data_IF_285892187197
#
_entry.id   IF_285892187197
#
_cell.length_a   1.000
_cell.length_b   1.000
_cell.length_c   1.000
_cell.angle_alpha   90.00
_cell.angle_beta   90.00
_cell.angle_gamma   90.00
#
_symmetry.space_group_name_H-M   'P 1'
#
loop_
_entity.id
_entity.type
_entity.pdbx_description
1 polymer ?
#
# COMPACT_ATOMS: atom_id res chain seq x y z
N UNK A 1 17.74 2.76 -11.47
CA UNK A 1 16.27 3.01 -10.63
C UNK A 1 16.11 2.24 -9.18
N UNK A 2 16.54 0.98 -9.30
CA UNK A 2 16.09 0.59 -7.81
C UNK A 2 17.41 0.85 -6.51
N UNK A 3 18.50 1.28 -6.98
CA UNK A 3 19.77 1.70 -5.97
C UNK A 3 18.76 3.10 -5.43
N UNK A 4 18.41 3.64 -6.10
CA UNK A 4 18.09 5.32 -5.93
C UNK A 4 16.27 5.08 -4.76
N UNK A 5 16.05 4.19 -5.74
CA UNK A 5 14.47 4.09 -4.47
C UNK A 5 15.07 3.42 -3.11
N UNK A 6 16.06 2.54 -2.86
CA UNK A 6 16.09 1.91 -1.35
C UNK A 6 16.95 2.94 -0.67
N UNK A 7 17.56 3.92 -1.55
CA UNK A 7 18.32 5.09 -0.58
C UNK A 7 17.11 6.15 -0.31
N UNK A 8 16.41 6.25 -0.63
CA UNK A 8 15.19 7.35 -0.78
C UNK A 8 14.09 6.79 0.33
N UNK A 9 13.91 5.30 0.39
CA UNK A 9 13.40 4.47 1.65
C UNK A 9 14.58 4.46 3.19
N UNK A 10 15.33 4.17 2.97
CA UNK A 10 16.33 4.47 3.97
C UNK A 10 16.04 5.36 4.41
N UNK A 11 16.22 6.81 4.17
CA UNK A 11 16.00 8.45 4.02
C UNK A 11 14.94 8.66 4.73
N UNK A 12 13.70 8.03 4.10
CA UNK A 12 12.80 8.89 4.66
C UNK A 12 12.49 7.93 6.44
N UNK A 13 13.08 6.74 6.32
CA UNK A 13 13.03 5.92 7.61
C UNK A 13 13.89 7.13 8.60
N UNK A 14 14.73 7.08 7.98
CA UNK A 14 15.40 8.25 8.97
C UNK A 14 15.23 9.12 9.47
N UNK A 15 14.64 10.22 8.29
CA UNK A 15 14.06 11.28 8.43
C UNK A 15 12.86 11.21 9.35
N UNK A 16 11.74 10.21 9.27
CA UNK A 16 10.71 9.95 10.01
C UNK A 16 11.00 10.13 11.85
N UNK A 17 12.33 9.31 11.92
CA UNK A 17 12.51 8.70 13.28
C UNK A 17 13.02 10.37 14.32
N UNK A 18 13.86 10.66 12.89
CA UNK A 18 14.32 12.11 13.45
C UNK A 18 13.53 12.84 14.02
N UNK A 19 12.50 13.05 13.02
CA UNK A 19 11.07 14.39 13.27
C UNK A 19 10.69 13.67 14.81
N UNK A 20 10.40 12.18 15.00
CA UNK A 20 9.51 11.73 16.05
C UNK A 20 10.28 11.72 17.33
N UNK A 21 11.91 11.74 17.16
CA UNK A 21 12.59 12.57 18.27
C UNK A 21 12.32 13.81 18.84
N UNK A 22 12.29 14.48 17.92
CA UNK A 22 12.19 16.01 18.34
C UNK A 22 11.59 16.59 18.19
N UNK A 23 10.26 16.36 18.35
CA UNK A 23 8.83 16.98 19.13
C UNK A 23 8.27 16.29 20.30
N UNK A 24 8.50 17.08 21.31
CA UNK A 24 8.14 16.75 22.77
C UNK A 24 6.83 16.28 22.68
N UNK A 25 5.90 16.45 22.45
CA UNK A 25 4.44 16.02 22.45
C UNK A 25 3.90 14.14 21.84
N UNK A 26 5.19 13.61 22.00
CA UNK A 26 5.69 12.20 21.52
C UNK A 26 4.22 11.10 21.41
N UNK A 27 3.36 11.35 21.96
CA UNK A 27 2.14 10.53 22.71
C UNK A 27 0.62 11.45 21.97
N UNK A 28 0.53 12.70 22.11
CA UNK A 28 -0.62 13.42 21.85
C UNK A 28 -1.06 13.76 20.77
N UNK A 29 0.00 13.90 19.84
CA UNK A 29 -0.03 14.59 18.23
C UNK A 29 0.68 13.73 17.45
N UNK A 30 -0.22 13.55 16.25
CA UNK A 30 -0.05 12.88 15.02
C UNK A 30 0.85 14.25 13.88
N UNK A 31 2.18 14.16 13.82
CA UNK A 31 2.63 15.02 12.81
C UNK A 31 2.23 14.89 11.40
N UNK A 32 1.35 15.74 11.03
CA UNK A 32 0.48 15.55 9.54
C UNK A 32 1.12 15.64 8.30
N UNK A 33 2.34 16.62 8.74
CA UNK A 33 3.10 16.48 7.69
C UNK A 33 3.75 15.62 7.33
N UNK A 34 3.89 14.53 8.64
CA UNK A 34 4.90 13.24 8.08
C UNK A 34 4.01 11.78 7.08
N UNK A 35 2.69 12.42 7.62
CA UNK A 35 1.69 11.43 6.90
C UNK A 35 1.15 11.75 5.96
N UNK A 36 1.39 13.48 5.22
CA UNK A 36 1.43 13.98 3.84
C UNK A 36 2.61 13.59 3.49
N UNK A 37 4.36 13.24 3.87
CA UNK A 37 5.21 12.86 3.66
C UNK A 37 5.06 11.57 3.05
N UNK A 38 4.63 10.97 3.62
CA UNK A 38 4.87 9.44 3.66
C UNK A 38 3.99 9.01 2.55
N UNK A 39 2.49 9.53 2.13
CA UNK A 39 2.05 9.15 0.89
C UNK A 39 2.27 9.57 -0.07
N UNK A 40 2.95 10.46 -0.79
CA UNK A 40 3.78 11.60 -1.77
C UNK A 40 4.81 10.19 -1.94
N UNK A 41 5.58 9.64 -0.72
CA UNK A 41 6.86 8.64 -0.54
C UNK A 41 6.11 7.44 -1.69
N UNK A 42 5.23 6.55 -1.09
CA UNK A 42 4.38 5.70 -1.43
C UNK A 42 3.91 5.94 -2.83
N UNK A 43 3.23 6.82 -2.84
CA UNK A 43 2.39 6.97 -4.62
C UNK A 43 3.70 7.10 -5.45
N UNK A 44 4.58 7.54 -5.40
CA UNK A 44 6.21 7.38 -6.16
C UNK A 44 6.86 6.01 -6.11
N UNK A 45 6.61 5.27 -5.05
CA UNK A 45 7.20 3.78 -4.88
C UNK A 45 6.52 3.20 -5.86
N UNK A 46 5.07 2.79 -5.86
CA UNK A 46 3.39 2.33 -6.11
C UNK A 46 3.95 2.94 -7.91
N UNK A 47 4.08 4.44 -7.99
CA UNK A 47 4.67 5.00 -9.51
C UNK A 47 5.89 4.35 -10.71
N UNK A 48 6.81 3.78 -9.42
CA UNK A 48 7.92 3.17 -10.28
C UNK A 48 8.24 1.57 -10.59
N UNK A 49 6.97 1.06 -8.99
CA UNK A 49 6.69 -0.01 -9.58
C UNK A 49 5.91 -0.28 -10.37
N UNK A 50 5.16 0.31 -11.19
CA UNK A 50 4.18 0.41 -12.47
C UNK A 50 5.24 0.66 -13.22
N UNK A 51 5.84 1.53 -13.55
CA UNK A 51 6.62 2.01 -14.76
C UNK A 51 7.79 0.54 -15.04
N UNK A 52 8.17 -0.13 -14.14
CA UNK A 52 8.99 -1.19 -13.92
C UNK A 52 8.35 -2.39 -14.93
N UNK A 53 7.19 -2.63 -14.46
CA UNK A 53 6.09 -3.32 -14.80
C UNK A 53 6.27 -3.40 -16.52
N UNK A 54 5.60 -1.82 -16.31
CA UNK A 54 5.08 -1.36 -17.92
C UNK A 54 6.28 -1.83 -18.75
N UNK A 55 7.13 -1.54 -18.25
CA UNK A 55 8.53 -1.40 -19.21
C UNK A 55 9.21 -3.21 -19.62
N UNK A 56 8.72 -3.67 -18.51
CA UNK A 56 8.97 -5.40 -18.44
C UNK A 56 8.64 -6.00 -19.56
N UNK A 57 9.02 -7.25 -20.20
CA UNK A 57 8.20 -8.12 -20.80
C UNK A 57 7.17 -9.23 -19.88
N UNK A 58 7.52 -8.81 -18.22
CA UNK A 58 6.38 -9.24 -17.39
C UNK A 58 4.77 -8.67 -17.46
N UNK A 59 4.92 -7.87 -18.19
CA UNK A 59 3.76 -6.91 -18.57
C UNK A 59 2.55 -8.20 -19.17
N UNK A 60 3.08 -9.35 -19.53
CA UNK A 60 2.00 -10.52 -20.25
C UNK A 60 1.93 -11.21 -18.91
N UNK A 61 2.33 -11.40 -17.71
CA UNK A 61 2.26 -11.98 -16.33
C UNK A 61 1.96 -11.18 -15.32
N UNK A 62 1.85 -9.97 -15.41
CA UNK A 62 1.26 -8.89 -14.31
C UNK A 62 0.48 -9.17 -13.26
N UNK A 63 -0.85 -9.77 -14.19
CA UNK A 63 -2.40 -10.22 -13.59
C UNK A 63 -2.17 -11.62 -12.77
N UNK A 64 -0.69 -12.05 -12.07
CA UNK A 64 -0.60 -13.33 -11.51
C UNK A 64 0.29 -12.92 -10.72
N UNK A 65 0.76 -11.94 -10.17
CA UNK A 65 1.75 -11.25 -9.62
C UNK A 65 0.52 -10.66 -8.02
N UNK A 66 0.87 -10.91 -7.20
CA UNK A 66 0.25 -10.71 -5.90
C UNK A 66 0.66 -9.41 -5.63
N UNK A 67 1.97 -9.16 -5.96
CA UNK A 67 2.40 -7.70 -5.81
C UNK A 67 1.56 -6.09 -6.55
N UNK A 68 0.85 -7.25 -7.88
CA UNK A 68 -0.14 -6.05 -8.23
C UNK A 68 -1.27 -5.71 -7.90
N UNK A 69 -2.03 -6.67 -7.12
CA UNK A 69 -3.10 -6.55 -6.51
C UNK A 69 -2.74 -5.82 -5.65
N UNK A 70 -1.51 -5.97 -4.62
CA UNK A 70 -1.07 -5.28 -3.35
C UNK A 70 -1.07 -3.81 -3.56
N UNK A 71 -0.29 -3.13 -4.55
CA UNK A 71 -0.08 -1.86 -4.97
C UNK A 71 -1.65 -1.17 -5.09
N UNK A 72 -2.36 -1.86 -5.89
CA UNK A 72 -3.75 -1.00 -6.35
C UNK A 72 -4.39 -1.21 -4.86
N UNK A 73 -4.65 -2.13 -3.95
CA UNK A 73 -5.12 -1.92 -3.15
C UNK A 73 -4.83 -0.74 -2.21
N UNK A 74 -3.37 -0.54 -1.72
CA UNK A 74 -2.95 0.38 -0.85
C UNK A 74 -2.74 1.52 -1.57
N UNK A 75 -3.17 1.95 -3.25
CA UNK A 75 -2.94 2.97 -3.90
C UNK A 75 -4.37 3.60 -3.34
N UNK A 76 -5.49 2.84 -3.94
CA UNK A 76 -6.69 3.29 -2.97
C UNK A 76 -7.02 3.60 -2.24
N UNK A 77 -6.85 2.66 -1.14
CA UNK A 77 -6.65 3.03 0.04
C UNK A 77 -5.91 4.59 0.42
N UNK A 78 -4.87 4.59 0.07
CA UNK A 78 -4.31 5.88 0.51
C UNK A 78 -4.86 7.39 -0.29
N UNK A 79 -5.19 7.08 -1.14
CA UNK A 79 -6.22 8.09 -2.28
C UNK A 79 -7.27 8.08 -1.30
N UNK A 80 -7.95 7.63 -0.35
CA UNK A 80 -9.24 7.51 -0.33
C UNK A 80 -8.77 8.13 1.81
N UNK A 81 -7.75 7.80 2.15
CA UNK A 81 -7.77 7.93 3.76
C UNK A 81 -6.72 9.10 3.76
N UNK A 82 -5.86 9.71 3.17
CA UNK A 82 -5.44 10.52 3.21
C UNK A 82 -5.79 12.41 3.91
N UNK A 83 -6.69 12.51 2.55
CA UNK A 83 -7.55 13.48 2.72
C UNK A 83 -8.28 13.60 3.89
N UNK A 84 -8.94 12.34 4.64
CA UNK A 84 -9.74 12.56 5.58
C UNK A 84 -8.39 12.81 6.92
N UNK A 85 -7.06 11.78 6.53
CA UNK A 85 -6.03 12.57 7.47
C UNK A 85 -6.16 13.99 7.96
N UNK A 86 -5.70 14.82 6.69
CA UNK A 86 -5.64 16.14 6.71
C UNK A 86 -7.02 16.81 7.72
N UNK A 87 -7.67 16.24 8.02
CA UNK A 87 -9.00 17.01 8.12
C UNK A 87 -9.02 16.39 10.03
N UNK A 88 -7.92 15.69 10.40
CA UNK A 88 -8.21 15.32 12.00
C UNK A 88 -8.33 16.57 12.75
N UNK A 89 -7.99 17.26 12.12
CA UNK A 89 -8.06 18.51 13.24
C UNK A 89 -9.59 19.11 13.59
N UNK A 90 -10.67 18.70 12.81
CA UNK A 90 -11.50 18.92 12.81
C UNK A 90 -12.43 17.53 13.64
N UNK A 91 -11.85 16.68 14.13
CA UNK A 91 -12.21 15.20 15.29
C UNK A 91 -12.15 15.58 16.17
N UNK A 92 -13.34 16.33 17.01
CA UNK A 92 -13.53 17.02 17.94
C UNK A 92 -14.81 16.70 19.03
N UNK A 93 -14.83 16.08 19.77
CA UNK A 93 -16.82 15.75 20.43
C UNK A 93 -17.13 16.70 20.12
N UNK A 94 -17.33 17.91 19.65
CA UNK A 94 -18.43 18.63 19.06
C UNK A 94 -18.81 18.37 18.30
N UNK A 95 -18.27 17.60 17.21
CA UNK A 95 -18.61 17.05 16.07
C UNK A 95 -18.74 15.87 15.66
N UNK A 96 -20.03 15.06 16.52
CA UNK A 96 -20.09 13.36 16.61
C UNK A 96 -20.45 12.93 14.80
N UNK A 97 -20.97 14.06 13.86
CA UNK A 97 -21.08 12.99 12.40
C UNK A 97 -19.92 13.01 12.12
N UNK A 98 -18.61 13.64 12.44
CA UNK A 98 -17.15 13.55 11.82
C UNK A 98 -16.43 12.44 11.77
N UNK A 99 -16.63 12.15 13.31
CA UNK A 99 -16.10 11.12 13.71
C UNK A 99 -16.88 10.05 13.34
N UNK A 100 -18.04 9.89 13.33
CA UNK A 100 -19.05 8.64 12.49
C UNK A 100 -18.72 8.71 11.01
N UNK A 101 -18.53 9.53 10.49
CA UNK A 101 -17.72 9.20 8.83
C UNK A 101 -16.70 8.68 8.84
N UNK A 102 -15.70 9.47 9.81
CA UNK A 102 -14.66 9.12 9.81
C UNK A 102 -14.18 7.31 10.40
N UNK A 103 -14.97 7.03 11.06
CA UNK A 103 -15.00 5.02 11.51
C UNK A 103 -15.76 4.70 10.52
N UNK A 104 -16.25 5.37 9.73
CA UNK A 104 -16.95 4.50 8.31
C UNK A 104 -16.43 4.22 7.21
N UNK A 105 -15.37 5.86 6.75
CA UNK A 105 -14.36 5.37 6.03
C UNK A 105 -13.38 4.44 5.99
N UNK A 106 -12.77 4.62 6.98
CA UNK A 106 -11.88 4.10 7.92
C UNK A 106 -12.14 2.05 7.67
N UNK A 107 -13.18 2.13 8.21
CA UNK A 107 -13.42 0.74 8.20
C UNK A 107 -13.67 -0.22 6.87
N UNK A 108 -14.54 0.76 6.22
CA UNK A 108 -14.69 0.18 4.73
C UNK A 108 -13.73 0.33 3.90
N UNK A 109 -12.47 1.00 4.50
CA UNK A 109 -11.42 1.63 3.38
C UNK A 109 -11.10 -0.12 3.74
N UNK A 110 -10.52 -0.15 5.01
CA UNK A 110 -9.82 -1.90 5.75
C UNK A 110 -10.55 -2.86 5.41
N UNK A 111 -11.73 -2.92 5.12
CA UNK A 111 -12.57 -4.14 4.65
C UNK A 111 -12.07 -4.21 3.31
N UNK A 112 -11.97 -3.36 2.19
CA UNK A 112 -11.22 -2.99 0.51
C UNK A 112 -10.35 -3.49 0.57
N UNK A 113 -9.65 -2.95 1.39
CA UNK A 113 -7.99 -3.25 1.46
C UNK A 113 -7.74 -5.00 1.60
N UNK A 114 -8.50 -5.06 2.68
CA UNK A 114 -8.08 -6.85 3.08
C UNK A 114 -8.94 -7.85 1.96
N UNK A 115 -9.80 -7.51 1.31
CA UNK A 115 -10.26 -7.86 0.51
C UNK A 115 -9.24 -7.88 -1.24
N UNK A 116 -8.79 -6.97 -1.15
CA UNK A 116 -8.11 -6.57 -2.61
C UNK A 116 -7.11 -7.91 -1.68
N UNK A 117 -6.26 -8.12 -0.86
CA UNK A 117 -5.16 -8.60 -0.76
C UNK A 117 -5.62 -10.07 -0.36
N UNK A 118 -6.46 -10.77 -0.22
CA UNK A 118 -6.97 -11.99 -0.14
C UNK A 118 -7.26 -12.37 -1.55
N UNK A 119 -8.40 -11.91 -2.52
CA UNK A 119 -8.18 -12.04 -3.57
C UNK A 119 -6.54 -12.58 -4.60
N UNK A 120 -5.70 -11.40 -4.47
CA UNK A 120 -3.90 -11.43 -4.64
C UNK A 120 -3.38 -12.45 -4.53
N UNK A 121 -4.05 -13.60 -3.35
CA UNK A 121 -3.40 -13.75 -2.10
C UNK A 121 -4.02 -15.59 -3.45
N UNK A 122 -5.59 -15.29 -3.38
CA UNK A 122 -6.23 -16.36 -4.38
C UNK A 122 -5.86 -16.25 -5.67
N UNK A 123 -5.98 -15.85 -6.31
CA UNK A 123 -5.14 -15.76 -7.66
C UNK A 123 -3.47 -16.16 -7.72
N UNK A 124 -3.07 -16.04 -6.59
CA UNK A 124 -1.09 -16.53 -7.15
C UNK A 124 -1.45 -18.10 -6.45
N UNK A 125 -2.01 -18.59 -5.70
CA UNK A 125 -2.47 -19.53 -5.23
C UNK A 125 -2.94 -20.95 -6.28
N UNK A 126 -3.53 -20.46 -7.01
CA UNK A 126 -4.47 -20.72 -8.52
C UNK A 126 -3.17 -20.73 -9.44
N UNK A 127 -2.63 -20.17 -9.86
CA UNK A 127 -1.35 -19.76 -10.39
C UNK A 127 -0.51 -20.99 -10.77
N UNK A 128 0.06 -20.96 -8.89
CA UNK A 128 1.11 -22.18 -8.24
C UNK A 128 0.54 -22.98 -8.93
N UNK A 129 -1.08 -24.26 -8.83
CA UNK A 129 -1.15 -24.91 -8.85
C UNK A 129 -1.55 -25.84 -10.17
N UNK A 130 -1.76 -24.81 -11.00
CA UNK A 130 -1.80 -24.66 -13.09
C UNK A 130 -0.19 -24.94 -13.34
N UNK A 131 0.77 -24.36 -12.61
CA UNK A 131 2.18 -24.79 -13.23
C UNK A 131 2.64 -25.95 -12.32
N UNK A 132 1.92 -27.01 -11.49
CA UNK A 132 2.34 -27.87 -10.72
C UNK A 132 1.96 -28.92 -11.78
N UNK A 133 0.52 -28.61 -11.79
CA UNK A 133 -0.30 -29.88 -13.02
C UNK A 133 0.78 -30.12 -13.80
N UNK A 134 1.11 -28.82 -14.84
CA UNK A 134 1.83 -28.74 -16.14
C UNK A 134 2.97 -29.57 -16.31
N UNK A 135 4.09 -29.43 -14.79
CA UNK A 135 5.46 -30.02 -14.56
C UNK A 135 5.04 -31.22 -14.19
N UNK A 136 3.76 -31.94 -14.03
CA UNK A 136 4.20 -33.31 -13.67
C UNK A 136 3.35 -34.11 -14.85
N UNK A 137 2.99 -33.54 -15.62
CA UNK A 137 2.37 -34.06 -17.00
C UNK A 137 3.25 -34.41 -18.06
N UNK A 138 4.73 -33.50 -17.42
CA UNK A 138 5.84 -33.46 -18.42
C UNK A 138 6.63 -34.62 -18.45
N UNK A 139 6.52 -34.62 -16.95
CA UNK A 139 7.58 -35.67 -16.25
C UNK A 139 7.17 -37.19 -16.24
N UNK A 140 5.86 -37.36 -16.83
CA UNK A 140 5.35 -38.44 -16.74
C UNK A 140 5.51 -38.70 -18.78
N UNK A 141 5.48 -37.84 -19.23
CA UNK A 141 5.39 -38.30 -20.73
C UNK A 141 7.00 -38.45 -21.32
N UNK A 142 7.91 -38.45 -21.05
CA UNK A 142 9.24 -38.63 -20.97
C UNK A 142 9.74 -40.21 -20.28
#
# INVERSE_FOLDING_TARGET
>A
MRRWLKIGVYLFVVYSIVCFSTFGDFLYDYDISVIILSAFFIMICIGAYYYDILTSDKILKFNKDVVFFISVGILIYQLCIIPIQIYTSYFNTENPDFIHFYATVLRYGNIFLYSTFAIGFFIDYRYQRETYHSKENHIFSD
#
